data_IF_436794202583
#
_entry.id   IF_436794202583
#
_cell.length_a   1.000
_cell.length_b   1.000
_cell.length_c   1.000
_cell.angle_alpha   90.00
_cell.angle_beta   90.00
_cell.angle_gamma   90.00
#
_symmetry.space_group_name_H-M   'P 1'
#
loop_
_entity.id
_entity.type
_entity.pdbx_description
1 polymer ?
#
# COMPACT_ATOMS: atom_id res chain seq x y z
N UNK A 1 7.10 16.35 -4.98
CA UNK A 1 8.01 15.82 -4.32
C UNK A 1 8.07 14.69 -3.57
N UNK A 2 9.13 13.88 -4.56
CA UNK A 2 8.83 12.23 -4.51
C UNK A 2 10.13 11.99 -3.33
N UNK A 3 9.56 11.60 -2.57
CA UNK A 3 9.78 10.69 -1.26
C UNK A 3 10.52 9.18 -2.39
N UNK A 4 11.37 9.33 -3.14
CA UNK A 4 11.83 8.04 -2.96
C UNK A 4 12.62 7.76 -1.65
N UNK A 5 12.75 6.98 -1.22
CA UNK A 5 13.63 6.29 -0.42
C UNK A 5 14.13 5.68 -1.16
N UNK A 6 15.68 6.12 -1.50
CA UNK A 6 17.16 5.45 -2.31
C UNK A 6 17.29 4.87 -1.47
N UNK A 7 17.83 3.77 -1.17
CA UNK A 7 18.07 2.75 -0.33
C UNK A 7 18.82 2.25 -0.82
N UNK A 8 20.22 2.87 -1.92
CA UNK A 8 21.53 2.52 -2.94
C UNK A 8 22.19 2.69 -2.22
N UNK A 9 22.85 3.05 -0.52
CA UNK A 9 23.79 2.81 0.11
C UNK A 9 23.67 1.96 1.78
N UNK A 10 24.50 1.07 1.97
CA UNK A 10 24.84 0.08 2.70
C UNK A 10 24.57 -1.25 3.03
N UNK A 11 24.60 -2.08 2.49
CA UNK A 11 24.36 -3.62 2.31
C UNK A 11 24.69 -4.17 3.98
N UNK A 12 25.90 -3.55 4.70
CA UNK A 12 26.66 -3.63 5.59
C UNK A 12 26.12 -3.97 7.08
N UNK A 13 25.00 -3.28 7.54
CA UNK A 13 24.79 -2.81 8.60
C UNK A 13 23.26 -2.63 8.64
N UNK A 14 22.31 -3.07 7.77
CA UNK A 14 20.78 -3.18 7.94
C UNK A 14 20.27 -4.55 9.09
N UNK A 15 19.35 -3.93 9.30
CA UNK A 15 19.11 -5.26 10.35
C UNK A 15 17.97 -5.82 9.42
N UNK A 16 17.90 -7.55 10.23
CA UNK A 16 17.46 -8.59 9.77
C UNK A 16 15.57 -8.16 8.38
N UNK A 17 15.43 -7.40 9.55
CA UNK A 17 13.64 -6.60 9.15
C UNK A 17 14.11 -5.78 7.42
N UNK A 18 15.49 -4.95 7.77
CA UNK A 18 15.37 -4.10 6.84
C UNK A 18 15.98 -4.12 5.53
N UNK A 19 15.92 -5.51 5.77
CA UNK A 19 16.34 -6.67 4.30
C UNK A 19 15.90 -6.93 3.67
N UNK A 20 14.64 -6.30 3.80
CA UNK A 20 12.91 -7.22 3.65
C UNK A 20 12.02 -6.09 2.41
N UNK A 21 12.83 -4.64 3.21
CA UNK A 21 12.38 -3.53 2.08
C UNK A 21 12.73 -3.52 0.58
N UNK A 22 13.76 -4.25 0.35
CA UNK A 22 13.88 -4.36 -1.03
C UNK A 22 13.40 -5.49 -1.90
N UNK A 23 12.60 -6.46 -0.95
CA UNK A 23 11.82 -7.58 -1.39
C UNK A 23 10.84 -7.13 -1.58
N UNK A 24 10.31 -6.21 -1.02
CA UNK A 24 8.48 -5.45 -0.95
C UNK A 24 8.88 -4.39 -2.73
N UNK A 25 9.74 -3.81 -2.75
CA UNK A 25 10.48 -2.97 -3.50
C UNK A 25 9.87 -3.65 -4.68
N UNK A 26 10.75 -4.80 -4.83
CA UNK A 26 10.35 -5.39 -6.00
C UNK A 26 9.67 -6.42 -6.66
N UNK A 27 9.08 -6.54 -5.56
CA UNK A 27 7.58 -7.33 -5.75
C UNK A 27 6.48 -6.78 -6.05
N UNK A 28 6.32 -5.20 -5.22
CA UNK A 28 4.98 -4.26 -5.55
C UNK A 28 5.35 -3.50 -5.39
N UNK A 29 6.11 -2.81 -5.04
CA UNK A 29 6.11 -0.94 -5.60
C UNK A 29 6.78 -0.86 -6.91
N UNK A 30 7.70 -1.84 -7.66
CA UNK A 30 8.16 -1.21 -8.53
C UNK A 30 7.20 -1.41 -10.30
N UNK A 31 7.02 -2.46 -9.81
CA UNK A 31 5.79 -3.19 -10.78
C UNK A 31 4.30 -2.48 -10.59
N UNK A 32 4.04 -1.89 -9.73
CA UNK A 32 3.14 -0.28 -9.65
C UNK A 32 3.45 0.61 -10.06
N UNK A 33 4.85 0.74 -10.38
CA UNK A 33 5.21 2.05 -10.56
C UNK A 33 5.44 1.83 -11.97
N UNK A 34 6.02 1.16 -12.20
CA UNK A 34 5.88 1.10 -13.66
C UNK A 34 4.79 1.23 -14.89
N UNK A 35 3.64 0.62 -14.58
CA UNK A 35 2.33 1.17 -14.85
C UNK A 35 2.13 2.31 -14.27
N UNK A 36 2.59 3.12 -13.49
CA UNK A 36 1.96 4.78 -13.18
C UNK A 36 2.82 5.57 -14.30
N UNK A 37 4.27 5.22 -14.32
CA UNK A 37 4.99 5.65 -15.01
C UNK A 37 4.49 5.70 -16.18
N UNK A 38 4.02 4.51 -17.23
CA UNK A 38 3.39 4.31 -18.46
C UNK A 38 2.48 5.53 -18.65
N UNK A 39 1.65 5.20 -18.04
CA UNK A 39 0.45 6.04 -17.95
C UNK A 39 0.38 7.27 -17.79
N UNK A 40 1.19 8.12 -17.38
CA UNK A 40 2.24 9.67 -17.00
C UNK A 40 2.59 10.10 -18.18
N UNK A 41 3.39 8.90 -18.96
CA UNK A 41 4.28 9.04 -20.47
C UNK A 41 2.84 9.20 -21.21
N UNK A 42 2.16 8.46 -21.08
CA UNK A 42 1.25 8.42 -22.23
C UNK A 42 0.12 9.43 -22.09
N UNK A 43 0.47 10.38 -21.18
CA UNK A 43 -0.45 10.99 -20.79
C UNK A 43 -2.12 11.09 -20.13
N UNK A 44 -2.31 10.14 -20.00
CA UNK A 44 -3.60 9.14 -19.51
C UNK A 44 -3.73 9.68 -17.94
N UNK A 45 -2.94 10.15 -17.41
CA UNK A 45 -3.05 10.55 -15.84
C UNK A 45 -2.51 12.16 -15.74
N UNK A 46 -3.22 13.11 -15.17
CA UNK A 46 -2.44 14.62 -14.90
C UNK A 46 -2.17 14.39 -13.40
N UNK A 47 -1.10 14.08 -12.85
CA UNK A 47 -0.92 14.18 -11.27
C UNK A 47 -0.87 15.61 -10.52
N UNK A 48 -1.27 16.50 -10.84
CA UNK A 48 -1.53 18.01 -10.80
C UNK A 48 -2.87 18.04 -10.33
N UNK A 49 -4.02 17.32 -11.14
CA UNK A 49 -5.34 17.55 -10.47
C UNK A 49 -5.71 16.72 -9.10
N UNK A 50 -5.72 16.97 -8.47
CA UNK A 50 -6.40 16.52 -7.19
C UNK A 50 -6.94 15.26 -7.24
N UNK A 51 -7.95 14.88 -8.01
CA UNK A 51 -9.14 14.11 -8.29
C UNK A 51 -8.22 12.98 -8.82
N UNK A 52 -7.28 13.42 -9.17
CA UNK A 52 -6.74 12.07 -10.08
C UNK A 52 -5.82 11.63 -9.27
N UNK A 53 -4.78 11.98 -8.26
CA UNK A 53 -3.73 11.83 -7.40
C UNK A 53 -4.66 11.42 -6.00
N UNK A 54 -6.04 11.62 -5.66
CA UNK A 54 -6.56 11.03 -5.22
C UNK A 54 -7.03 9.57 -5.41
N UNK A 55 -7.77 9.21 -6.66
CA UNK A 55 -7.94 8.22 -7.37
C UNK A 55 -6.69 6.99 -7.62
N UNK A 56 -5.33 7.71 -8.25
CA UNK A 56 -4.09 7.24 -8.33
C UNK A 56 -4.15 6.21 -6.80
N UNK A 57 -3.99 6.95 -5.82
CA UNK A 57 -3.26 6.67 -4.33
C UNK A 57 -5.13 5.47 -4.03
N UNK A 58 -5.89 5.66 -4.22
CA UNK A 58 -6.72 4.87 -3.55
C UNK A 58 -6.74 3.04 -4.36
N UNK A 59 -6.51 3.48 -5.53
CA UNK A 59 -6.34 2.22 -6.53
C UNK A 59 -4.92 1.90 -5.96
N UNK A 60 -3.65 2.65 -6.07
CA UNK A 60 -2.65 1.73 -5.75
C UNK A 60 -2.57 1.62 -4.55
N UNK A 61 -3.20 1.93 -3.64
CA UNK A 61 -2.43 1.48 -1.95
C UNK A 61 -3.69 0.18 -1.82
N UNK A 62 -4.43 -0.24 -2.69
CA UNK A 62 -5.48 -1.62 -2.38
C UNK A 62 -5.03 -2.42 -3.20
N UNK A 63 -3.75 -2.06 -4.32
CA UNK A 63 -3.64 -3.14 -4.79
C UNK A 63 -2.45 -3.07 -4.37
N UNK A 64 -1.38 -2.81 -3.79
CA UNK A 64 -0.31 -2.98 -3.10
C UNK A 64 -0.72 -3.81 -1.68
N UNK A 65 -1.81 -3.34 -1.02
CA UNK A 65 -2.16 -4.03 0.12
C UNK A 65 -2.43 -5.48 0.10
N UNK A 66 -2.78 -5.81 -1.22
CA UNK A 66 -3.41 -7.32 -1.93
C UNK A 66 -1.31 -7.69 -2.23
N UNK A 67 -0.30 -7.40 -2.38
CA UNK A 67 0.69 -7.48 -2.91
C UNK A 67 1.52 -7.50 -1.54
N UNK A 68 1.20 -7.03 -0.10
CA UNK A 68 1.98 -6.96 0.79
C UNK A 68 1.23 -8.50 1.63
N UNK A 69 0.17 -8.31 1.77
CA UNK A 69 -0.95 -9.95 2.44
C UNK A 69 0.00 -10.85 1.95
N UNK A 70 0.17 -11.27 0.68
CA UNK A 70 0.87 -11.93 0.04
C UNK A 70 1.78 -12.64 0.12
N UNK A 71 2.91 -11.35 0.22
CA UNK A 71 4.33 -11.25 1.08
C UNK A 71 4.35 -11.94 2.31
N UNK A 72 3.42 -11.39 3.08
CA UNK A 72 3.49 -11.64 4.40
C UNK A 72 3.36 -13.27 4.70
N UNK A 73 1.93 -13.58 4.01
CA UNK A 73 1.68 -14.98 3.98
C UNK A 73 2.81 -16.41 3.69
N UNK A 74 3.18 -15.42 1.94
CA UNK A 74 4.12 -16.53 1.70
C UNK A 74 5.75 -16.18 2.83
N UNK A 75 5.82 -15.28 3.63
CA UNK A 75 7.37 -15.06 4.68
C UNK A 75 6.67 -16.14 5.44
N UNK A 76 5.33 -16.36 5.78
CA UNK A 76 5.09 -16.55 7.32
C UNK A 76 4.91 -18.17 7.49
N UNK A 77 4.72 -18.99 5.91
CA UNK A 77 4.64 -20.17 5.48
C UNK A 77 6.33 -21.02 5.31
N UNK A 78 7.52 -19.60 4.75
CA UNK A 78 8.51 -20.40 5.32
C UNK A 78 9.35 -20.24 6.09
N UNK A 79 10.54 -21.59 6.21
CA UNK A 79 11.53 -21.30 7.26
C UNK A 79 12.45 -20.29 7.08
N UNK A 80 12.27 -19.37 8.19
CA UNK A 80 13.47 -18.91 8.24
C UNK A 80 15.14 -18.92 7.63
N UNK A 81 15.93 -18.25 6.76
CA UNK A 81 16.84 -18.47 6.34
C UNK A 81 18.00 -18.79 7.39
N UNK A 82 18.85 -19.54 7.23
CA UNK A 82 19.57 -20.53 8.97
C UNK A 82 19.03 -21.36 9.54
N UNK A 83 17.77 -21.04 9.53
CA UNK A 83 17.19 -21.99 10.69
C UNK A 83 16.01 -23.11 9.71
N UNK A 84 16.39 -23.86 8.94
CA UNK A 84 14.96 -24.57 8.32
C UNK A 84 14.56 -25.36 8.92
N UNK A 85 14.44 -25.34 10.60
CA UNK A 85 13.57 -25.92 11.17
C UNK A 85 12.28 -25.17 12.42
N UNK A 86 12.33 -23.58 11.34
CA UNK A 86 11.56 -22.47 12.07
C UNK A 86 10.76 -21.70 11.07
N UNK A 87 9.67 -22.39 10.77
CA UNK A 87 8.27 -22.00 9.99
C UNK A 87 7.38 -20.79 11.42
N UNK A 88 7.56 -19.92 10.57
CA UNK A 88 6.84 -19.25 11.41
C UNK A 88 5.38 -19.14 12.05
N UNK A 89 4.88 -19.65 10.69
CA UNK A 89 3.10 -20.30 11.48
C UNK A 89 3.20 -21.45 12.14
N UNK A 90 4.30 -22.40 11.92
CA UNK A 90 4.03 -23.77 12.70
C UNK A 90 4.96 -23.48 14.29
N UNK A 91 5.61 -21.95 14.63
CA UNK A 91 6.28 -21.98 15.47
C UNK A 91 5.19 -21.38 16.35
N UNK A 92 4.82 -19.99 15.70
CA UNK A 92 3.41 -19.49 16.45
C UNK A 92 2.48 -20.70 17.09
N UNK A 93 2.04 -21.52 16.05
CA UNK A 93 0.79 -22.76 16.53
C UNK A 93 1.50 -23.46 17.78
N UNK A 94 2.59 -23.78 18.09
CA UNK A 94 3.15 -24.20 19.13
C UNK A 94 3.43 -23.51 20.17
N UNK A 95 4.31 -21.84 19.86
CA UNK A 95 4.61 -21.50 21.01
C UNK A 95 3.80 -20.32 21.53
N UNK A 96 2.40 -20.07 20.81
CA UNK A 96 1.50 -19.31 21.46
C UNK A 96 1.09 -18.85 22.48
N UNK A 97 1.83 -18.04 23.56
CA UNK A 97 1.70 -17.40 24.28
C UNK A 97 1.49 -15.66 24.55
N UNK A 98 0.46 -15.68 23.33
CA UNK A 98 0.62 -14.07 23.15
C UNK A 98 -0.77 -14.06 23.90
N UNK A 99 -0.93 -12.99 25.15
CA UNK A 99 -2.12 -12.62 25.44
C UNK A 99 -2.37 -11.13 24.55
N UNK A 100 -3.52 -11.04 24.15
CA UNK A 100 -4.12 -9.52 23.78
C UNK A 100 -3.88 -8.28 24.51
N UNK A 101 -2.97 -7.63 24.51
CA UNK A 101 -2.40 -6.78 25.07
C UNK A 101 -4.23 -5.86 24.70
N UNK A 102 -3.89 -5.08 26.48
CA UNK A 102 -5.15 -4.58 26.66
C UNK A 102 -4.81 -3.08 25.34
N UNK A 103 -6.18 -2.69 24.75
CA UNK A 103 -5.96 -1.47 24.10
C UNK A 103 -5.67 0.16 24.42
N UNK A 104 -5.86 -0.12 25.88
CA UNK A 104 -4.85 0.79 26.74
C UNK A 104 -4.22 1.37 27.22
N UNK A 105 -3.23 0.31 26.42
CA UNK A 105 -1.55 -0.06 26.70
C UNK A 105 -1.13 0.17 25.14
N UNK A 106 -1.16 0.81 24.58
CA UNK A 106 -1.24 1.35 22.88
C UNK A 106 -1.47 2.87 23.27
N UNK A 107 -0.98 3.58 23.13
CA UNK A 107 -0.70 4.86 22.35
C UNK A 107 -1.53 4.38 21.27
N UNK A 108 -2.64 6.09 21.29
CA UNK A 108 -2.73 6.41 20.06
C UNK A 108 -1.87 6.88 19.22
N UNK A 109 -1.68 6.81 18.03
CA UNK A 109 -1.12 7.33 16.87
C UNK A 109 -1.00 9.04 16.97
N UNK A 110 -1.66 9.70 17.65
CA UNK A 110 -1.30 11.15 18.17
C UNK A 110 -0.48 10.96 19.51
N UNK A 111 -0.97 10.26 20.44
CA UNK A 111 -0.14 10.45 22.14
C UNK A 111 1.30 10.09 21.31
N UNK A 112 1.37 8.86 20.41
CA UNK A 112 2.75 8.40 19.74
C UNK A 112 3.49 8.93 18.93
N UNK A 113 2.91 10.00 18.35
CA UNK A 113 3.70 11.40 17.61
C UNK A 113 4.31 11.90 18.73
N UNK A 114 3.23 12.44 20.08
CA UNK A 114 3.81 13.67 20.77
C UNK A 114 4.65 12.85 21.33
N UNK A 115 4.41 11.74 21.79
CA UNK A 115 6.11 11.18 22.95
C UNK A 115 7.37 11.10 22.14
N UNK A 116 7.43 10.95 20.60
CA UNK A 116 8.61 10.55 19.72
C UNK A 116 9.00 12.40 20.05
N UNK A 117 8.17 13.23 19.94
CA UNK A 117 8.50 14.59 20.01
C UNK A 117 8.84 15.03 20.88
N UNK A 118 8.13 14.87 21.95
CA UNK A 118 8.70 15.09 23.37
C UNK A 118 10.02 14.74 23.65
N UNK A 119 10.42 13.51 23.38
CA UNK A 119 11.65 13.13 23.15
C UNK A 119 13.10 13.80 22.30
N UNK A 120 12.49 14.77 21.86
CA UNK A 120 13.74 15.31 20.89
C UNK A 120 13.65 15.01 18.86
N UNK A 121 12.79 14.02 19.25
CA UNK A 121 12.84 13.09 17.95
C UNK A 121 11.73 14.06 16.77
N UNK A 122 12.17 13.99 15.19
CA UNK A 122 11.15 14.74 14.35
C UNK A 122 10.86 13.69 13.84
N UNK A 123 9.27 13.75 13.63
CA UNK A 123 8.73 13.19 12.71
C UNK A 123 8.30 14.05 11.36
N UNK A 124 8.58 13.33 10.45
CA UNK A 124 7.59 14.08 8.60
C UNK A 124 6.40 13.92 8.98
N UNK A 125 4.94 14.25 9.24
CA UNK A 125 4.33 14.83 9.01
C UNK A 125 3.59 13.92 7.61
N UNK A 126 3.12 13.43 6.95
CA UNK A 126 2.43 12.81 6.09
C UNK A 126 2.01 13.67 5.13
N UNK A 127 2.68 13.86 3.85
CA UNK A 127 1.90 14.74 2.77
C UNK A 127 1.03 14.75 2.24
N UNK A 128 -0.37 15.16 2.37
CA UNK A 128 -1.83 14.84 1.59
C UNK A 128 -1.33 14.59 0.57
N UNK A 129 -1.95 13.50 -0.30
CA UNK A 129 -1.09 13.54 -1.77
C UNK A 129 -2.91 13.27 -2.39
N UNK A 130 -3.48 14.08 -2.97
CA UNK A 130 -5.02 13.70 -2.98
C UNK A 130 -6.04 13.92 -1.95
N UNK A 131 -6.70 14.76 -1.95
CA UNK A 131 -7.97 14.64 -0.82
C UNK A 131 -9.36 13.61 -1.61
N UNK A 132 -10.23 12.74 -1.24
CA UNK A 132 -11.23 12.52 -1.49
C UNK A 132 -12.26 13.71 -2.00
N UNK A 133 -12.68 14.02 -3.02
CA UNK A 133 -13.64 14.64 -3.36
C UNK A 133 -15.46 14.44 -2.86
N UNK A 134 -15.28 13.28 -2.27
CA UNK A 134 -16.73 12.46 -2.09
C UNK A 134 -16.44 12.27 -0.65
N UNK A 135 -15.42 13.07 0.10
CA UNK A 135 -15.37 12.38 1.87
C UNK A 135 -16.49 12.82 2.35
N UNK A 136 -17.01 13.94 2.20
CA UNK A 136 -18.30 14.66 2.88
C UNK A 136 -19.43 13.82 2.68
N UNK A 137 -19.85 12.90 1.95
CA UNK A 137 -20.89 12.05 1.54
C UNK A 137 -20.97 10.71 1.80
N UNK A 138 -21.80 10.26 2.69
CA UNK A 138 -21.03 8.47 2.95
C UNK A 138 -21.92 7.61 1.47
N UNK A 139 -22.80 8.47 0.82
CA UNK A 139 -23.69 8.00 0.13
C UNK A 139 -23.29 7.57 -1.14
N UNK A 140 -22.44 9.28 -2.09
CA UNK A 140 -21.62 9.34 -2.86
C UNK A 140 -20.50 8.10 -2.62
N UNK A 141 -19.80 7.98 -1.36
CA UNK A 141 -19.01 6.95 -1.70
C UNK A 141 -19.00 5.51 -1.84
N UNK A 142 -20.53 5.00 -0.87
CA UNK A 142 -21.06 3.96 -0.92
C UNK A 142 -21.48 3.89 -2.63
N UNK A 143 -21.68 4.74 -3.10
CA UNK A 143 -22.42 4.59 -4.67
C UNK A 143 -21.18 4.19 -5.75
N UNK A 144 -19.75 5.00 -5.28
CA UNK A 144 -18.56 4.60 -6.48
C UNK A 144 -17.96 3.79 -6.07
N UNK A 145 -18.17 2.80 -4.87
CA UNK A 145 -17.92 1.71 -4.34
C UNK A 145 -18.53 0.46 -5.00
N UNK A 146 -19.96 0.73 -4.95
CA UNK A 146 -21.19 -0.53 -5.77
C UNK A 146 -20.59 -0.55 -7.16
N UNK A 147 -20.37 0.89 -7.86
CA UNK A 147 -20.32 1.14 -9.50
C UNK A 147 -18.58 0.62 -9.58
N UNK A 148 -17.73 1.04 -9.05
CA UNK A 148 -16.78 0.69 -9.15
C UNK A 148 -16.39 -1.36 -9.09
N UNK A 149 -16.42 -1.48 -8.13
CA UNK A 149 -16.67 -3.40 -7.78
C UNK A 149 -17.66 -4.18 -9.12
N UNK A 150 -18.81 -3.45 -9.10
CA UNK A 150 -19.44 -3.96 -10.47
C UNK A 150 -18.53 -4.52 -12.21
N UNK A 151 -17.72 -2.99 -12.31
CA UNK A 151 -17.41 -2.97 -13.24
C UNK A 151 -16.05 -2.95 -13.68
N UNK A 152 -15.56 -3.41 -12.79
CA UNK A 152 -13.93 -3.84 -12.59
C UNK A 152 -13.56 -4.82 -12.20
N UNK A 153 -12.43 -5.67 -12.08
CA UNK A 153 -11.55 -6.48 -11.85
C UNK A 153 -11.49 -6.27 -9.96
N UNK A 154 -11.61 -7.67 -9.24
CA UNK A 154 -11.09 -7.64 -8.08
C UNK A 154 -9.42 -6.74 -7.80
N UNK A 155 -9.04 -6.32 -6.79
CA UNK A 155 -7.84 -5.47 -6.67
C UNK A 155 -6.62 -7.13 -6.56
N UNK A 156 -7.27 -8.29 -6.30
CA UNK A 156 -6.79 -9.45 -6.30
C UNK A 156 -5.85 -9.87 -7.97
N UNK A 157 -6.89 -9.46 -8.93
CA UNK A 157 -6.72 -10.08 -10.22
C UNK A 157 -5.99 -8.71 -10.85
N UNK A 158 -6.14 -7.59 -10.30
CA UNK A 158 -5.52 -6.29 -10.49
C UNK A 158 -3.98 -7.01 -10.74
N UNK A 159 -3.54 -7.14 -9.30
CA UNK A 159 -1.97 -7.33 -8.68
C UNK A 159 -1.37 -8.35 -9.60
N UNK A 160 -2.10 -9.53 -9.98
CA UNK A 160 -2.23 -10.61 -10.12
C UNK A 160 -1.51 -10.58 -12.10
N UNK A 161 -2.47 -8.71 -12.83
CA UNK A 161 -1.84 -8.97 -13.92
C UNK A 161 -0.73 -7.87 -13.93
N UNK A 162 -0.74 -7.22 -12.76
CA UNK A 162 0.83 -6.04 -12.79
C UNK A 162 2.10 -6.73 -12.36
N UNK A 163 2.07 -7.77 -11.79
CA UNK A 163 2.91 -8.87 -11.47
C UNK A 163 3.47 -9.37 -12.45
N UNK A 164 2.68 -9.81 -13.35
CA UNK A 164 2.38 -10.59 -14.83
C UNK A 164 3.43 -10.13 -15.76
N UNK A 165 3.47 -8.75 -15.74
CA UNK A 165 3.75 -7.57 -16.44
C UNK A 165 3.50 -6.83 -17.57
N UNK A 166 1.94 -6.74 -17.31
CA UNK A 166 0.77 -6.51 -18.54
C UNK A 166 0.51 -4.98 -17.56
N UNK A 167 -0.13 -4.71 -16.61
CA UNK A 167 -0.63 -3.57 -15.92
C UNK A 167 -1.64 -3.05 -16.47
N UNK A 168 -2.44 -3.79 -17.69
CA UNK A 168 -3.73 -2.70 -18.28
C UNK A 168 -4.65 -2.95 -17.44
N UNK A 169 -5.22 -3.81 -16.46
CA UNK A 169 -6.47 -4.01 -15.64
C UNK A 169 -5.93 -2.73 -14.49
N UNK A 170 -4.74 -2.40 -14.11
CA UNK A 170 -4.06 -1.21 -13.36
C UNK A 170 -4.63 0.03 -14.08
N UNK A 171 -4.12 0.10 -15.10
CA UNK A 171 -4.30 1.13 -16.20
C UNK A 171 -5.87 1.69 -16.24
N UNK A 172 -7.01 0.63 -16.30
CA UNK A 172 -7.81 0.32 -16.56
C UNK A 172 -8.92 0.95 -15.29
N UNK A 173 -8.45 0.38 -14.21
CA UNK A 173 -9.15 0.93 -13.13
C UNK A 173 -8.61 1.92 -12.29
N UNK A 174 -7.61 2.20 -12.70
CA UNK A 174 -7.22 3.89 -12.25
C UNK A 174 -8.64 4.73 -12.91
N UNK A 175 -8.59 4.12 -14.48
CA UNK A 175 -9.22 5.44 -15.22
C UNK A 175 -10.66 5.02 -15.04
N UNK A 176 -11.37 4.46 -14.78
CA UNK A 176 -12.59 3.65 -14.23
C UNK A 176 -13.15 4.05 -12.99
N UNK A 177 -12.34 4.54 -12.08
CA UNK A 177 -12.43 4.77 -10.79
C UNK A 177 -12.44 6.63 -10.64
N UNK A 178 -11.50 6.94 -11.50
CA UNK A 178 -11.40 8.54 -12.20
C UNK A 178 -12.59 9.26 -12.49
N UNK A 179 -12.99 8.30 -13.40
CA UNK A 179 -14.19 8.93 -14.32
C UNK A 179 -15.63 8.69 -13.22
N UNK A 180 -16.17 7.26 -12.74
CA UNK A 180 -16.92 6.85 -11.50
C UNK A 180 -17.10 8.45 -10.37
N UNK A 181 -15.59 8.91 -10.03
CA UNK A 181 -15.77 9.94 -8.78
C UNK A 181 -15.61 10.93 -9.32
N UNK A 182 -15.23 11.31 -10.87
CA UNK A 182 -15.88 12.54 -11.02
C UNK A 182 -16.50 12.80 -11.62
N UNK A 183 -17.69 12.19 -11.86
CA UNK A 183 -19.47 11.96 -12.30
C UNK A 183 -20.19 12.05 -11.04
N UNK A 184 -19.51 11.65 -10.15
CA UNK A 184 -20.30 12.14 -8.63
C UNK A 184 -19.89 13.27 -7.72
N UNK A 185 -18.90 13.51 -8.16
CA UNK A 185 -17.85 14.81 -7.66
C UNK A 185 -18.94 16.08 -8.26
N UNK A 186 -19.55 16.85 -7.34
CA UNK A 186 -20.37 18.32 -7.87
C UNK A 186 -19.30 19.38 -8.86
#
# INVERSE_FOLDING_TARGET
MYVLFDFTLLFDQNLPAERKWPEVNQRIIYPIKDVLVRMENGLLINLYDPVVQFCVSFITMNVAEVGLQRVVASWNSHSIEGKSDRIPDVVAQRTSRVHPVNSAMVPSVEDAIQMYTDAGGTITRDSSFGDDPLANSGVLNNQRETEFIRDNPTFQEIYSNVINGDGSLLMSAVLSFFNITRNLSP
#
